data_IF_585242908536
#
_entry.id   IF_585242908536
#
_cell.length_a   1.000
_cell.length_b   1.000
_cell.length_c   1.000
_cell.angle_alpha   90.00
_cell.angle_beta   90.00
_cell.angle_gamma   90.00
#
_symmetry.space_group_name_H-M   'P 1'
#
loop_
_entity.id
_entity.type
_entity.pdbx_description
1 polymer ?
#
# COMPACT_ATOMS: atom_id res chain seq x y z
N UNK A 1 1.57 16.96 3.71
CA UNK A 1 0.15 16.55 3.75
C UNK A 1 -0.57 17.88 2.95
N UNK A 2 -1.59 17.65 2.19
CA UNK A 2 -3.02 18.03 2.09
C UNK A 2 -3.44 18.88 3.82
N UNK A 3 -3.32 20.06 4.19
CA UNK A 3 -3.81 20.20 5.30
C UNK A 3 -5.48 19.79 5.84
N UNK A 4 -5.99 19.39 4.78
CA UNK A 4 -7.94 18.72 4.84
C UNK A 4 -7.89 17.42 4.97
N UNK A 5 -6.45 16.59 5.10
CA UNK A 5 -6.67 15.23 5.72
C UNK A 5 -6.80 15.13 6.90
N UNK A 6 -5.92 15.81 7.82
CA UNK A 6 -5.94 16.23 8.87
C UNK A 6 -7.25 16.73 9.26
N UNK A 7 -7.89 17.58 8.98
CA UNK A 7 -8.77 18.72 9.28
C UNK A 7 -10.18 17.10 9.52
N UNK A 8 -10.18 16.38 8.49
CA UNK A 8 -10.95 15.35 8.34
C UNK A 8 -10.72 14.16 8.91
N UNK A 9 -9.59 13.91 9.91
CA UNK A 9 -9.61 13.35 10.97
C UNK A 9 -10.46 13.66 11.79
N UNK A 10 -10.16 15.07 12.38
CA UNK A 10 -10.96 15.55 13.89
C UNK A 10 -12.27 15.76 13.74
N UNK A 11 -12.74 15.90 12.48
CA UNK A 11 -14.38 16.00 12.37
C UNK A 11 -15.13 14.65 11.28
N UNK A 12 -14.17 13.97 11.37
CA UNK A 12 -14.59 12.63 10.68
C UNK A 12 -15.62 11.82 11.76
N UNK A 13 -16.93 11.14 10.90
CA UNK A 13 -17.63 10.56 11.62
C UNK A 13 -16.72 8.61 10.91
N UNK A 14 -15.33 8.91 10.93
CA UNK A 14 -15.44 7.84 10.37
C UNK A 14 -13.86 6.54 11.18
N UNK A 15 -13.31 5.69 11.29
CA UNK A 15 -12.20 5.49 11.62
C UNK A 15 -11.18 5.59 10.82
N UNK A 16 -9.52 5.78 11.14
CA UNK A 16 -9.02 6.36 10.05
C UNK A 16 -8.22 5.10 10.58
N UNK A 17 -7.42 4.26 9.94
CA UNK A 17 -6.40 3.36 9.83
C UNK A 17 -5.95 2.56 8.43
N UNK A 18 -4.59 3.11 8.18
CA UNK A 18 -3.74 2.88 7.03
C UNK A 18 -4.01 3.30 5.81
N UNK A 19 -4.24 4.61 6.19
CA UNK A 19 -5.05 5.66 5.43
C UNK A 19 -6.22 5.48 4.41
N UNK A 20 -6.61 4.87 5.54
CA UNK A 20 -8.07 4.30 4.65
C UNK A 20 -9.16 4.94 5.87
N UNK A 21 -10.30 5.92 5.61
CA UNK A 21 -11.47 6.06 6.40
C UNK A 21 -12.42 4.58 6.24
N UNK A 22 -12.79 4.17 7.38
CA UNK A 22 -14.01 3.11 7.33
C UNK A 22 -15.00 3.77 8.03
N UNK A 23 -16.31 3.44 7.32
CA UNK A 23 -17.70 3.69 8.43
C UNK A 23 -17.95 3.26 9.70
N UNK A 24 -18.37 4.07 10.45
CA UNK A 24 -18.54 3.50 12.02
C UNK A 24 -20.13 2.28 11.98
N UNK A 25 -20.15 1.95 11.14
CA UNK A 25 -21.44 0.79 10.60
C UNK A 25 -20.90 -0.77 10.63
N UNK A 26 -19.43 -0.52 10.41
CA UNK A 26 -18.15 -2.05 10.85
C UNK A 26 -18.32 -2.03 12.23
N UNK A 27 -18.93 -3.13 12.65
CA UNK A 27 -18.35 -4.03 13.55
C UNK A 27 -16.61 -3.75 14.02
N UNK A 28 -16.41 -3.70 15.28
CA UNK A 28 -14.99 -4.16 15.67
C UNK A 28 -14.19 -5.15 14.86
N UNK A 29 -14.44 -6.43 14.61
CA UNK A 29 -14.02 -7.67 14.13
C UNK A 29 -13.90 -6.81 12.79
N UNK A 30 -14.96 -6.28 12.18
CA UNK A 30 -14.91 -6.11 10.34
C UNK A 30 -13.52 -5.23 10.75
N UNK A 31 -13.42 -4.18 11.60
CA UNK A 31 -12.44 -3.12 10.97
C UNK A 31 -11.37 -4.12 11.33
N UNK A 32 -11.14 -5.05 11.81
CA UNK A 32 -9.81 -5.92 12.46
C UNK A 32 -9.27 -6.66 11.09
N UNK A 33 -10.41 -7.26 10.49
CA UNK A 33 -10.44 -8.36 9.18
C UNK A 33 -10.30 -7.41 8.09
N UNK A 34 -10.77 -6.11 7.77
CA UNK A 34 -10.54 -5.17 6.67
C UNK A 34 -9.41 -4.67 6.84
N UNK A 35 -8.51 -4.10 7.90
CA UNK A 35 -7.69 -3.22 8.03
C UNK A 35 -6.44 -4.28 7.67
N UNK A 36 -5.51 -4.58 6.38
CA UNK A 36 -4.46 -4.46 6.47
C UNK A 36 -3.13 -3.97 7.56
N UNK A 37 -2.92 -5.60 8.18
CA UNK A 37 -1.96 -5.18 9.50
C UNK A 37 -2.72 -5.23 10.59
N UNK A 38 -3.48 -4.99 11.09
CA UNK A 38 -4.33 -5.52 12.02
C UNK A 38 -4.69 -7.32 12.44
N UNK A 39 -3.58 -7.91 12.64
CA UNK A 39 -3.80 -9.40 13.11
C UNK A 39 -4.81 -9.81 14.53
N UNK A 40 -4.88 -10.54 15.09
CA UNK A 40 -5.31 -10.53 16.38
C UNK A 40 -4.47 -10.70 17.49
N UNK A 41 -3.45 -10.28 17.35
CA UNK A 41 -1.98 -9.82 18.53
C UNK A 41 -2.57 -8.74 18.56
N UNK A 42 -2.49 -7.58 17.84
CA UNK A 42 -3.03 -6.36 18.14
C UNK A 42 -4.01 -5.90 18.59
N UNK A 43 -4.78 -6.92 17.90
CA UNK A 43 -6.75 -6.53 18.56
C UNK A 43 -6.78 -7.26 20.14
N UNK A 44 -5.72 -7.90 20.14
CA UNK A 44 -5.50 -8.64 21.71
C UNK A 44 -4.99 -7.64 22.60
N UNK A 45 -4.24 -6.68 22.11
CA UNK A 45 -3.03 -5.78 22.60
C UNK A 45 -4.53 -4.12 22.73
N UNK A 46 -4.80 -4.33 21.75
CA UNK A 46 -5.97 -3.08 21.78
C UNK A 46 -7.01 -3.21 22.69
N UNK A 47 -7.66 -4.29 23.16
CA UNK A 47 -8.51 -4.54 23.81
C UNK A 47 -8.27 -4.87 25.25
N UNK A 48 -7.27 -4.94 25.31
CA UNK A 48 -5.87 -4.91 26.70
C UNK A 48 -6.26 -3.35 26.99
N UNK A 49 -5.75 -2.88 26.25
CA UNK A 49 -5.50 -1.22 26.50
C UNK A 49 -6.43 -0.37 26.82
N UNK A 50 -7.72 -0.61 26.26
CA UNK A 50 -8.69 -0.14 26.41
C UNK A 50 -9.69 -1.05 27.90
N UNK A 51 -9.09 -1.70 28.53
CA UNK A 51 -9.72 -2.45 29.30
C UNK A 51 -11.07 -2.77 28.85
N UNK A 52 -11.44 -3.38 27.59
CA UNK A 52 -12.15 -3.94 27.00
C UNK A 52 -12.69 -5.50 27.47
N UNK A 53 -11.31 -6.40 27.73
CA UNK A 53 -11.37 -7.46 28.07
C UNK A 53 -12.06 -7.59 29.93
N UNK A 54 -11.74 -6.73 30.54
CA UNK A 54 -12.41 -6.70 32.07
C UNK A 54 -14.23 -6.53 31.86
N UNK A 55 -14.61 -5.75 31.12
CA UNK A 55 -15.99 -5.59 31.18
C UNK A 55 -16.73 -6.55 29.84
N UNK A 56 -15.72 -7.32 29.06
CA UNK A 56 -16.38 -7.85 28.02
C UNK A 56 -16.83 -9.72 28.14
N UNK A 57 -16.37 -9.76 29.38
CA UNK A 57 -16.81 -11.34 29.65
C UNK A 57 -18.09 -12.29 29.96
N UNK A 58 -19.07 -11.10 30.30
CA UNK A 58 -20.54 -11.44 29.96
C UNK A 58 -21.16 -10.52 28.51
N UNK A 59 -20.15 -10.06 27.85
CA UNK A 59 -21.03 -8.73 26.70
C UNK A 59 -20.18 -9.57 25.66
N UNK A 60 -19.49 -10.26 25.22
CA UNK A 60 -19.02 -10.69 24.24
C UNK A 60 -19.88 -10.70 22.94
N UNK A 61 -20.92 -11.94 22.90
CA UNK A 61 -21.18 -12.15 21.58
C UNK A 61 -21.69 -10.48 21.16
N UNK A 62 -22.97 -9.80 22.10
CA UNK A 62 -23.39 -8.41 21.82
C UNK A 62 -22.16 -7.64 21.26
N UNK A 63 -21.05 -7.28 21.85
CA UNK A 63 -19.96 -6.41 21.21
C UNK A 63 -19.59 -6.53 20.17
N UNK A 64 -19.44 -7.78 19.78
CA UNK A 64 -18.63 -7.93 18.53
C UNK A 64 -19.77 -8.09 17.45
N UNK A 65 -20.91 -7.96 17.53
CA UNK A 65 -22.17 -8.05 15.96
C UNK A 65 -22.46 -6.06 15.94
N UNK A 66 -22.48 -5.55 17.07
CA UNK A 66 -23.06 -4.65 17.25
C UNK A 66 -22.12 -3.51 16.43
N UNK A 67 -22.57 -2.60 15.28
CA UNK A 67 -21.53 -1.35 14.74
C UNK A 67 -21.52 -0.11 15.90
N UNK A 68 -20.07 0.38 15.94
CA UNK A 68 -19.45 0.68 16.27
C UNK A 68 -20.23 2.42 16.80
N UNK A 69 -20.42 2.86 15.49
CA UNK A 69 -21.56 3.92 15.75
C UNK A 69 -22.37 4.48 16.78
N UNK A 70 -23.24 3.05 17.89
CA UNK A 70 -24.26 3.09 18.65
C UNK A 70 -23.82 3.01 19.62
N UNK A 71 -22.91 2.58 20.02
CA UNK A 71 -22.14 2.20 21.61
C UNK A 71 -20.91 3.13 22.12
N UNK A 72 -20.06 3.98 21.00
CA UNK A 72 -19.13 4.65 21.20
C UNK A 72 -19.31 6.11 21.23
N UNK A 73 -19.46 7.15 22.18
CA UNK A 73 -19.48 8.09 22.68
C UNK A 73 -18.58 8.86 21.86
N UNK A 74 -18.71 9.98 21.12
CA UNK A 74 -17.84 11.08 20.06
C UNK A 74 -16.59 11.16 20.60
N UNK A 75 -16.23 11.95 21.78
CA UNK A 75 -14.86 11.42 22.83
C UNK A 75 -14.28 10.39 23.17
N UNK A 76 -14.99 9.14 22.87
CA UNK A 76 -14.33 7.92 22.79
C UNK A 76 -13.40 7.51 21.50
N UNK A 77 -14.30 7.67 20.69
CA UNK A 77 -14.28 7.32 18.92
C UNK A 77 -12.35 8.42 18.87
N UNK A 78 -12.80 9.50 19.36
CA UNK A 78 -11.24 10.41 19.19
C UNK A 78 -9.86 9.60 19.83
N UNK A 79 -10.46 9.12 20.70
CA UNK A 79 -9.05 8.48 21.84
C UNK A 79 -8.83 6.86 21.16
N UNK A 80 -9.79 6.43 20.31
CA UNK A 80 -9.67 5.38 19.09
C UNK A 80 -8.70 5.55 18.46
N UNK A 81 -9.34 6.87 17.42
CA UNK A 81 -8.65 7.13 16.12
C UNK A 81 -7.47 7.89 16.45
N UNK A 82 -7.17 7.90 17.69
CA UNK A 82 -6.09 8.92 17.88
C UNK A 82 -4.72 7.44 18.31
N UNK A 83 -5.45 6.20 18.86
CA UNK A 83 -4.65 4.98 19.04
C UNK A 83 -4.27 4.35 17.66
N UNK A 84 -4.86 4.04 17.06
CA UNK A 84 -5.10 3.95 15.92
C UNK A 84 -4.01 4.44 14.77
N UNK A 85 -3.99 5.81 15.36
CA UNK A 85 -2.92 6.40 14.04
C UNK A 85 -1.57 6.57 14.98
N UNK A 86 -1.50 6.33 15.79
CA UNK A 86 -0.22 5.63 16.21
C UNK A 86 0.50 4.12 15.81
N UNK A 87 -0.48 3.38 15.97
CA UNK A 87 0.10 2.05 15.10
C UNK A 87 -0.16 2.00 13.54
N UNK A 88 -0.55 2.89 13.12
CA UNK A 88 -0.89 2.90 11.72
C UNK A 88 -0.28 4.24 10.87
N UNK A 89 0.19 4.03 9.82
CA UNK A 89 0.50 4.84 9.42
C UNK A 89 -0.65 5.86 8.55
N UNK A 90 -1.21 7.00 8.72
CA UNK A 90 -1.94 7.60 7.80
C UNK A 90 -1.84 7.64 6.17
N UNK A 91 -0.45 8.05 6.27
CA UNK A 91 0.22 8.20 5.04
C UNK A 91 0.24 6.97 3.95
N UNK A 92 0.63 6.12 4.45
CA UNK A 92 1.00 4.78 3.61
C UNK A 92 0.68 3.53 4.33
N UNK A 93 -0.14 2.85 3.06
CA UNK A 93 -0.31 1.56 3.64
C UNK A 93 0.40 0.43 3.98
N UNK A 94 0.66 -0.31 4.91
CA UNK A 94 1.67 -1.06 4.84
C UNK A 94 1.87 -2.55 3.44
N UNK A 95 0.96 -2.52 2.48
CA UNK A 95 1.00 -2.72 1.35
C UNK A 95 2.33 -1.73 0.52
N UNK A 96 2.13 -0.48 0.91
CA UNK A 96 2.92 0.27 0.07
C UNK A 96 4.50 -0.02 0.58
N UNK A 97 4.47 0.39 1.34
CA UNK A 97 5.65 -0.05 2.24
C UNK A 97 6.76 -0.96 2.03
N UNK A 98 5.48 -2.13 2.00
CA UNK A 98 6.25 -3.59 1.83
C UNK A 98 6.76 -3.56 -0.27
N UNK A 99 5.96 -2.58 -0.83
CA UNK A 99 5.97 -2.63 -1.97
C UNK A 99 7.61 -2.06 -2.31
N UNK A 100 7.28 -0.87 -1.40
CA UNK A 100 8.72 0.13 -1.53
C UNK A 100 10.17 -1.02 -1.04
N UNK A 101 9.65 -1.51 -0.03
CA UNK A 101 11.12 -2.54 0.86
C UNK A 101 11.48 -3.59 -0.71
N UNK A 102 10.28 -4.16 -1.40
CA UNK A 102 10.85 -4.64 -2.27
C UNK A 102 11.27 -4.00 -3.59
N UNK A 103 11.12 -2.95 -4.08
CA UNK A 103 11.70 -2.36 -5.08
C UNK A 103 13.22 -1.85 -4.54
N UNK A 104 12.92 -0.57 -3.53
CA UNK A 104 14.37 -0.94 -2.35
C UNK A 104 15.69 -1.97 -2.96
N UNK A 105 15.10 -3.28 -2.74
CA UNK A 105 15.93 -4.54 -2.81
C UNK A 105 16.26 -4.71 -4.22
N UNK A 106 15.04 -4.36 -5.06
CA UNK A 106 15.65 -4.60 -6.37
C UNK A 106 16.33 -3.44 -6.87
N UNK A 107 15.93 -2.24 -6.95
CA UNK A 107 16.86 -1.23 -6.96
C UNK A 107 18.67 -1.28 -6.49
N UNK A 108 19.14 -1.99 -5.16
CA UNK A 108 20.11 -2.25 -5.35
C UNK A 108 20.76 -3.33 -5.71
N UNK A 109 20.02 -4.21 -6.71
CA UNK A 109 20.16 -5.35 -7.04
C UNK A 109 20.64 -6.69 -6.11
N UNK A 110 19.43 -6.56 -5.14
CA UNK A 110 19.73 -7.80 -4.48
C UNK A 110 19.39 -9.19 -4.76
N UNK A 111 19.55 -10.43 -4.48
CA UNK A 111 19.57 -12.00 -4.88
C UNK A 111 17.41 -11.45 -4.51
N UNK A 112 16.84 -11.10 -3.73
CA UNK A 112 15.71 -11.15 -3.36
C UNK A 112 15.18 -9.95 -4.38
N UNK A 113 15.57 -9.02 -4.65
CA UNK A 113 14.76 -8.00 -5.18
C UNK A 113 14.81 -8.12 -7.14
N UNK A 114 16.22 -9.63 -7.65
CA UNK A 114 15.77 -10.37 -8.30
C UNK A 114 14.80 -10.68 -8.74
N UNK A 115 14.91 -12.08 -7.63
CA UNK A 115 13.68 -13.04 -7.41
C UNK A 115 12.38 -12.65 -7.35
N UNK A 116 11.77 -11.11 -6.96
CA UNK A 116 10.71 -10.90 -6.74
C UNK A 116 10.49 -9.75 -8.53
N UNK A 117 11.55 -9.19 -9.11
CA UNK A 117 11.56 -9.16 -10.56
C UNK A 117 11.09 -10.46 -11.05
N UNK A 118 11.42 -11.32 -11.32
CA UNK A 118 11.39 -12.45 -12.00
C UNK A 118 10.26 -13.64 -11.91
N UNK A 119 9.45 -13.15 -10.89
CA UNK A 119 8.51 -13.98 -9.62
C UNK A 119 8.95 -15.16 -9.75
N UNK A 120 10.26 -15.71 -8.64
CA UNK A 120 10.52 -16.48 -8.59
C UNK A 120 10.73 -16.48 -7.17
N UNK A 121 11.33 -17.43 -6.15
CA UNK A 121 10.95 -17.90 -5.11
C UNK A 121 12.18 -16.98 -4.14
N UNK A 122 12.41 -16.27 -3.58
CA UNK A 122 13.09 -15.58 -2.54
C UNK A 122 13.78 -16.25 -2.06
N UNK A 123 13.70 -17.30 -0.86
CA UNK A 123 13.94 -17.94 0.51
C UNK A 123 15.04 -18.96 0.07
N UNK A 124 15.60 -19.29 -1.23
CA UNK A 124 16.14 -20.33 -1.65
C UNK A 124 15.85 -21.44 -2.15
N UNK A 125 14.20 -21.62 -1.81
CA UNK A 125 13.35 -22.63 -2.02
C UNK A 125 13.32 -23.12 -4.18
N UNK A 126 13.40 -24.33 -4.00
CA UNK A 126 13.40 -24.85 -5.60
C UNK A 126 12.30 -24.71 -6.29
N UNK A 127 13.45 -24.45 -7.91
CA UNK A 127 12.70 -23.63 -8.68
C UNK A 127 12.62 -24.64 -9.94
N UNK A 128 12.90 -25.66 -9.74
CA UNK A 128 12.17 -26.87 -10.60
C UNK A 128 11.21 -27.05 -10.78
N UNK A 129 10.65 -27.61 -9.71
CA UNK A 129 9.30 -27.69 -9.46
C UNK A 129 8.57 -27.06 -8.21
N UNK A 130 7.49 -26.64 -7.83
CA UNK A 130 6.36 -25.98 -7.03
C UNK A 130 6.53 -24.70 -6.98
N UNK A 131 7.39 -23.99 -8.21
CA UNK A 131 7.66 -22.53 -7.87
C UNK A 131 6.41 -21.67 -8.16
N UNK A 132 4.88 -22.66 -8.27
CA UNK A 132 3.80 -21.90 -9.03
C UNK A 132 3.50 -20.55 -8.14
N UNK A 133 3.49 -20.59 -6.61
CA UNK A 133 2.95 -19.72 -6.06
C UNK A 133 3.62 -18.39 -6.29
N UNK A 134 4.79 -18.70 -6.14
CA UNK A 134 5.90 -17.36 -5.68
C UNK A 134 5.84 -16.67 -7.38
N UNK A 135 5.50 -17.60 -8.66
CA UNK A 135 4.78 -16.91 -10.12
C UNK A 135 3.75 -15.73 -9.85
N UNK A 136 2.72 -16.87 -8.99
CA UNK A 136 1.13 -15.91 -9.05
C UNK A 136 1.52 -14.77 -8.02
N UNK A 137 1.78 -14.69 -6.72
CA UNK A 137 1.90 -14.05 -5.81
C UNK A 137 3.17 -12.83 -5.79
N UNK A 138 4.03 -12.93 -6.43
CA UNK A 138 5.05 -12.57 -6.56
C UNK A 138 5.05 -11.18 -7.68
N UNK A 139 4.04 -10.71 -7.97
CA UNK A 139 3.15 -9.51 -9.20
C UNK A 139 3.96 -8.24 -8.96
N UNK A 140 3.38 -7.96 -7.67
CA UNK A 140 3.61 -6.68 -7.31
C UNK A 140 4.88 -5.46 -8.11
N UNK A 141 6.06 -5.67 -7.38
CA UNK A 141 7.13 -5.08 -8.64
C UNK A 141 6.86 -5.03 -10.05
N UNK A 142 6.85 -5.98 -11.00
CA UNK A 142 6.29 -6.31 -11.79
C UNK A 142 5.76 -5.22 -12.35
N UNK A 143 3.82 -5.21 -11.60
CA UNK A 143 3.14 -4.35 -11.89
C UNK A 143 3.56 -2.77 -11.60
N UNK A 144 3.81 -2.64 -10.50
CA UNK A 144 4.81 -0.80 -10.51
C UNK A 144 5.66 -0.86 -10.98
N UNK A 145 6.44 -1.39 -11.46
CA UNK A 145 7.37 -0.79 -12.62
C UNK A 145 7.23 -0.71 -14.15
N UNK A 146 5.67 -1.00 -13.98
CA UNK A 146 4.58 -1.09 -15.24
C UNK A 146 3.82 0.45 -15.20
N UNK A 147 3.45 0.12 -13.68
CA UNK A 147 2.38 1.48 -14.41
C UNK A 147 3.42 2.55 -13.54
N UNK A 148 4.63 2.55 -13.01
CA UNK A 148 5.83 3.85 -13.26
C UNK A 148 5.79 4.18 -14.73
N UNK A 149 5.87 3.11 -15.97
CA UNK A 149 6.57 3.65 -17.16
C UNK A 149 5.59 3.83 -17.90
N UNK A 150 4.60 3.52 -17.38
CA UNK A 150 3.01 4.17 -18.06
C UNK A 150 2.56 5.77 -18.05
N UNK A 151 3.07 5.93 -16.47
CA UNK A 151 2.84 7.04 -16.14
C UNK A 151 4.13 7.92 -16.80
N UNK A 152 5.17 7.61 -17.02
CA UNK A 152 6.19 8.44 -17.48
C UNK A 152 5.87 8.52 -18.57
N UNK A 153 5.34 7.37 -19.65
CA UNK A 153 5.06 7.58 -20.95
C UNK A 153 3.84 8.95 -21.16
N UNK A 154 2.72 8.80 -20.63
CA UNK A 154 1.83 9.88 -19.91
C UNK A 154 2.17 11.31 -20.27
N UNK A 155 3.18 11.53 -19.29
CA UNK A 155 4.18 12.78 -19.05
C UNK A 155 4.96 13.09 -20.42
N UNK A 156 5.71 12.32 -20.61
CA UNK A 156 6.24 12.75 -21.96
C UNK A 156 4.89 13.17 -23.12
N UNK A 157 3.58 12.45 -23.39
CA UNK A 157 3.01 12.59 -24.59
C UNK A 157 2.33 14.03 -24.16
N UNK A 158 2.11 14.08 -22.65
CA UNK A 158 1.64 15.69 -22.56
C UNK A 158 2.60 17.23 -22.77
N UNK A 159 4.10 16.78 -22.31
CA UNK A 159 5.29 17.40 -22.69
C UNK A 159 5.06 17.64 -24.24
N UNK A 160 4.74 17.15 -25.21
CA UNK A 160 4.98 16.99 -26.39
C UNK A 160 3.79 17.80 -26.85
N UNK A 161 2.56 17.50 -26.15
CA UNK A 161 1.54 18.24 -26.61
C UNK A 161 1.04 20.06 -26.23
N UNK A 162 2.05 20.12 -25.63
CA UNK A 162 2.06 21.75 -25.06
C UNK A 162 3.30 22.54 -25.90
N UNK A 163 4.21 21.56 -26.62
CA UNK A 163 4.85 22.18 -27.23
C UNK A 163 4.48 22.40 -28.97
N UNK A 164 3.22 21.52 -28.96
CA UNK A 164 2.11 22.00 -30.09
C UNK A 164 2.13 23.31 -30.39
N UNK A 165 1.43 23.37 -29.73
CA UNK A 165 0.33 24.57 -29.24
C UNK A 165 0.70 26.25 -29.09
N UNK A 166 2.05 26.19 -28.84
CA UNK A 166 2.78 27.18 -28.27
C UNK A 166 3.65 28.18 -29.48
N UNK A 167 3.72 27.07 -30.76
CA UNK A 167 3.96 27.68 -32.13
C UNK A 167 4.59 26.76 -33.48
N UNK A 168 4.11 27.23 -34.61
CA UNK A 168 3.78 26.36 -35.87
C UNK A 168 5.74 26.16 -35.74
N UNK A 169 5.48 24.79 -35.55
CA UNK A 169 7.19 24.05 -35.04
C UNK A 169 7.23 23.08 -34.90
N UNK A 170 7.93 22.41 -35.85
CA UNK A 170 8.64 21.07 -35.96
C UNK A 170 8.36 19.90 -34.66
N UNK A 171 8.27 19.03 -34.16
CA UNK A 171 8.17 18.44 -33.48
C UNK A 171 9.72 17.85 -32.32
N UNK A 172 9.45 19.25 -31.64
CA UNK A 172 10.44 18.88 -30.26
C UNK A 172 10.91 17.23 -29.76
N UNK A 173 11.62 16.83 -30.02
CA UNK A 173 11.98 15.25 -29.74
C UNK A 173 12.21 15.60 -27.96
N UNK A 174 11.74 15.00 -27.29
CA UNK A 174 11.40 14.79 -25.74
C UNK A 174 12.84 14.95 -25.04
N UNK A 175 13.01 15.48 -24.00
CA UNK A 175 14.36 15.94 -23.20
C UNK A 175 15.10 14.50 -23.20
N UNK A 176 16.22 14.77 -23.74
CA UNK A 176 17.43 13.12 -23.43
C UNK A 176 17.20 12.58 -22.15
N UNK A 177 17.32 13.28 -20.90
CA UNK A 177 17.06 12.93 -19.91
C UNK A 177 16.14 11.96 -19.78
N UNK A 178 14.36 12.23 -19.85
CA UNK A 178 13.56 10.87 -19.69
C UNK A 178 13.67 9.91 -20.53
N UNK A 179 14.19 10.09 -22.05
CA UNK A 179 14.59 9.06 -22.79
C UNK A 179 15.48 8.01 -22.71
N UNK A 180 16.58 8.39 -21.93
CA UNK A 180 17.30 7.55 -21.11
C UNK A 180 16.42 6.84 -19.61
N UNK A 181 15.94 7.67 -18.91
CA UNK A 181 15.46 7.00 -18.19
C UNK A 181 14.02 5.57 -18.58
N UNK A 182 13.87 5.63 -19.49
CA UNK A 182 12.87 4.74 -19.86
C UNK A 182 13.64 3.66 -20.59
N UNK A 183 14.57 3.56 -21.31
CA UNK A 183 15.65 2.61 -21.87
C UNK A 183 16.28 1.58 -20.40
N UNK A 184 16.60 2.45 -19.56
CA UNK A 184 17.17 1.60 -17.81
C UNK A 184 16.57 1.13 -17.28
N UNK A 185 14.66 0.51 -17.56
CA UNK A 185 14.26 -0.30 -16.79
C UNK A 185 14.21 -1.69 -17.28
N UNK A 186 14.66 -2.58 -16.82
CA UNK A 186 14.68 -4.00 -17.96
C UNK A 186 13.21 -4.44 -17.28
N UNK A 187 12.31 -4.69 -18.24
CA UNK A 187 11.31 -5.27 -18.21
C UNK A 187 11.27 -6.63 -19.31
N UNK A 188 12.08 -6.75 -20.48
CA UNK A 188 12.30 -7.87 -21.00
C UNK A 188 13.35 -8.91 -19.95
N UNK A 189 12.40 -10.41 -19.68
CA UNK A 189 12.85 -11.33 -19.45
C UNK A 189 14.45 -11.98 -19.84
N UNK A 190 14.01 -11.57 -21.08
CA UNK A 190 15.94 -11.85 -21.81
C UNK A 190 17.17 -11.48 -21.11
N UNK A 191 16.57 -9.93 -20.91
CA UNK A 191 17.93 -8.88 -20.62
C UNK A 191 18.03 -9.64 -18.82
N UNK A 192 17.00 -9.85 -18.23
CA UNK A 192 17.65 -10.42 -16.73
C UNK A 192 18.35 -11.49 -16.62
N UNK A 193 18.11 -12.78 -17.76
CA UNK A 193 18.82 -13.75 -17.68
C UNK A 193 19.56 -13.97 -18.12
N UNK A 194 20.89 -12.69 -18.92
CA UNK A 194 21.92 -12.65 -19.28
C UNK A 194 22.84 -12.21 -17.95
N UNK A 195 22.02 -11.80 -16.77
CA UNK A 195 22.91 -11.25 -15.65
C UNK A 195 23.27 -12.80 -14.73
N UNK A 196 22.81 -13.94 -14.77
CA UNK A 196 22.74 -15.30 -14.32
C UNK A 196 23.36 -16.28 -15.02
#
# INVERSE_FOLDING_TARGET
MKFERLLKIYWARFFLFGGKTSSFELTLLQLVHQSPGLGKRTFDDFCLRFEWLDKYTRVYKKVVETPLCKRLDKPFIRVVNRYLAHLSSINHSALDLITLNILRSYLVRSFNGRAYLLRKPSHGQRTRSNARSAKIHNIRLTRHLRDYRKHLQLQLKSLQKVVYHRGKGKPVKPPKVLQKKMHKIPLNSHHIRKWF
#
